data_IF_422267535838
#
_entry.id   IF_422267535838
#
_cell.length_a   1.000
_cell.length_b   1.000
_cell.length_c   1.000
_cell.angle_alpha   90.00
_cell.angle_beta   90.00
_cell.angle_gamma   90.00
#
_symmetry.space_group_name_H-M   'P 1'
#
loop_
_entity.id
_entity.type
_entity.pdbx_description
1 polymer ?
#
# COMPACT_ATOMS: atom_id res chain seq x y z
N UNK A 1 7.17 -16.87 7.73
CA UNK A 1 7.00 -15.71 8.00
C UNK A 1 7.13 -14.64 6.88
N UNK A 2 6.76 -14.07 6.37
CA UNK A 2 6.88 -12.64 5.37
C UNK A 2 7.30 -11.41 6.20
N UNK A 3 8.22 -11.14 6.53
CA UNK A 3 8.95 -10.19 7.06
C UNK A 3 8.02 -8.91 6.64
N UNK A 4 7.83 -7.93 7.47
CA UNK A 4 7.11 -6.12 6.86
C UNK A 4 8.46 -5.93 6.18
N UNK A 5 8.07 -5.05 4.95
CA UNK A 5 9.37 -4.55 4.52
C UNK A 5 9.02 -3.13 3.98
N UNK A 6 9.81 -2.21 4.10
CA UNK A 6 9.60 -0.76 3.82
C UNK A 6 10.13 -0.80 2.18
N UNK A 7 10.63 -1.13 1.76
CA UNK A 7 11.17 -1.29 0.19
C UNK A 7 10.62 -1.42 -0.62
N UNK A 8 9.56 -2.93 -0.60
CA UNK A 8 8.99 -3.35 -1.69
C UNK A 8 7.79 -4.14 -0.97
N UNK A 9 6.47 -4.57 -1.58
CA UNK A 9 5.42 -5.51 -1.08
C UNK A 9 5.73 -6.46 -1.65
N UNK A 10 4.74 -8.04 -0.94
CA UNK A 10 4.79 -9.14 -1.12
C UNK A 10 4.64 -9.46 -2.53
N UNK A 11 3.76 -8.75 -3.25
CA UNK A 11 3.23 -8.92 -4.76
C UNK A 11 1.72 -9.74 -4.95
N UNK A 12 1.24 -10.45 -3.65
CA UNK A 12 -0.44 -10.82 -3.39
C UNK A 12 -1.33 -10.02 -2.55
N UNK A 13 -0.38 -8.82 -1.60
CA UNK A 13 -1.15 -8.17 -0.79
C UNK A 13 -0.21 -7.02 -0.46
N UNK A 14 -0.83 -5.87 -0.18
CA UNK A 14 -0.27 -4.91 0.48
C UNK A 14 -0.13 -4.76 2.12
N UNK A 15 -0.54 -5.44 2.64
CA UNK A 15 -0.60 -4.75 4.27
C UNK A 15 -0.01 -4.64 4.87
N UNK A 16 1.68 -5.55 4.54
CA UNK A 16 2.46 -5.63 5.78
C UNK A 16 4.03 -4.82 4.67
N UNK A 17 3.59 -3.85 3.99
CA UNK A 17 3.75 -3.08 3.64
C UNK A 17 4.74 -1.93 4.60
N UNK A 18 5.42 -1.52 5.04
CA UNK A 18 5.68 -0.33 6.35
C UNK A 18 6.25 0.69 5.69
N UNK A 19 6.89 0.76 4.51
CA UNK A 19 7.22 1.90 3.86
C UNK A 19 6.77 3.07 4.29
N UNK A 20 7.53 4.36 3.81
CA UNK A 20 7.54 5.85 3.95
C UNK A 20 7.16 6.68 2.24
N UNK A 21 7.06 5.68 1.58
CA UNK A 21 6.41 6.32 0.12
C UNK A 21 4.86 7.35 0.43
N UNK A 22 4.97 8.71 0.30
CA UNK A 22 3.47 9.43 0.06
C UNK A 22 3.46 10.01 -1.06
N UNK A 23 4.08 9.46 -2.14
CA UNK A 23 3.30 9.91 -3.71
C UNK A 23 2.80 8.77 -4.11
N UNK A 24 2.60 9.29 -5.25
CA UNK A 24 1.49 8.05 -6.41
C UNK A 24 2.62 7.89 -7.43
N UNK A 25 2.02 7.03 -8.07
CA UNK A 25 2.67 6.34 -9.39
C UNK A 25 2.68 7.77 -10.26
N UNK A 26 1.55 8.47 -10.34
CA UNK A 26 2.13 9.91 -11.27
C UNK A 26 2.81 11.17 -10.71
N UNK A 27 3.17 10.93 -9.44
CA UNK A 27 3.59 11.81 -8.43
C UNK A 27 2.94 12.94 -8.01
N UNK A 28 1.65 12.32 -7.45
CA UNK A 28 0.64 13.28 -6.65
C UNK A 28 0.65 12.94 -5.02
N UNK A 29 1.26 14.34 -4.30
CA UNK A 29 0.99 13.85 -2.71
C UNK A 29 -0.10 13.05 -2.15
N UNK A 30 0.29 12.23 -1.33
CA UNK A 30 -0.54 11.56 -0.73
C UNK A 30 -1.54 12.50 0.80
N UNK A 31 -2.86 12.52 0.45
CA UNK A 31 -3.37 12.87 1.60
C UNK A 31 -3.13 11.83 2.75
N UNK A 32 -3.22 12.49 4.03
CA UNK A 32 -2.56 12.01 5.35
C UNK A 32 -4.30 11.13 5.49
N UNK A 33 -3.93 9.37 5.88
CA UNK A 33 -5.20 8.72 6.08
C UNK A 33 -6.03 9.62 7.56
N UNK A 34 -5.45 10.47 8.04
CA UNK A 34 -5.86 10.67 9.42
C UNK A 34 -7.04 11.88 8.77
N UNK A 35 -6.98 11.86 8.06
CA UNK A 35 -7.72 13.46 7.30
C UNK A 35 -8.67 13.17 6.31
N UNK A 36 -9.98 13.80 6.47
CA UNK A 36 -10.99 13.63 5.63
C UNK A 36 -11.32 14.44 4.10
N UNK A 37 -9.65 15.27 4.43
CA UNK A 37 -9.97 16.59 3.20
C UNK A 37 -8.31 16.22 2.33
N UNK A 38 -8.87 16.20 0.83
CA UNK A 38 -9.36 16.61 -0.07
C UNK A 38 -10.72 15.65 0.02
N UNK A 39 -10.31 13.76 0.18
CA UNK A 39 -11.29 13.06 0.01
C UNK A 39 -11.85 12.43 1.50
N UNK A 40 -13.63 12.69 1.58
CA UNK A 40 -13.75 11.88 2.59
C UNK A 40 -13.62 10.52 2.77
N UNK A 41 -13.47 9.40 3.74
CA UNK A 41 -13.03 7.80 3.54
C UNK A 41 -13.20 7.69 4.71
N UNK A 42 -13.79 6.23 5.02
CA UNK A 42 -14.09 5.20 5.80
C UNK A 42 -12.64 4.87 6.83
N UNK A 43 -11.30 4.89 6.37
CA UNK A 43 -10.58 5.08 6.91
C UNK A 43 -9.77 6.11 8.11
N UNK A 44 -10.19 6.88 8.18
CA UNK A 44 -9.70 7.81 9.09
C UNK A 44 -9.68 7.82 10.44
N UNK A 45 -9.30 9.16 11.33
CA UNK A 45 -8.97 8.82 12.81
C UNK A 45 -10.03 7.77 13.68
N UNK A 46 -9.47 7.18 14.18
CA UNK A 46 -10.80 6.18 15.24
C UNK A 46 -11.47 5.21 14.41
N UNK A 47 -11.09 5.49 13.15
CA UNK A 47 -11.93 3.93 12.35
C UNK A 47 -11.88 2.65 12.86
N UNK A 48 -12.44 1.90 13.23
CA UNK A 48 -12.18 0.34 13.02
C UNK A 48 -11.54 -0.42 12.01
N UNK A 49 -11.66 0.00 10.82
CA UNK A 49 -11.25 -0.36 9.44
C UNK A 49 -9.92 -0.52 9.38
N UNK A 50 -9.18 -0.34 10.45
CA UNK A 50 -7.50 -0.53 10.37
C UNK A 50 -7.29 -1.80 11.03
N UNK A 51 -6.86 -3.07 10.49
CA UNK A 51 -7.18 -4.56 10.79
C UNK A 51 -5.92 -4.77 11.35
N UNK A 52 -4.62 -3.70 11.76
CA UNK A 52 -3.88 -3.87 12.91
C UNK A 52 -3.19 -2.98 13.35
N UNK A 53 -2.37 -3.39 14.21
CA UNK A 53 -1.99 -2.62 15.66
C UNK A 53 -0.78 -2.30 14.68
N UNK A 54 0.16 -1.61 13.73
CA UNK A 54 1.41 -1.59 12.92
C UNK A 54 0.60 -0.64 11.90
N UNK A 55 -0.93 -0.92 11.77
CA UNK A 55 -1.07 0.73 10.50
C UNK A 55 -2.50 1.19 11.49
N UNK A 56 -2.10 2.06 12.04
CA UNK A 56 -3.46 3.18 12.66
C UNK A 56 -3.27 4.22 11.85
N UNK A 57 -4.33 4.85 11.84
CA UNK A 57 -4.80 6.28 10.54
C UNK A 57 -3.09 7.63 10.86
N UNK A 58 -2.41 7.22 12.68
CA UNK A 58 -1.29 7.82 12.78
C UNK A 58 -0.18 7.35 12.60
N UNK A 59 -0.05 6.12 12.55
CA UNK A 59 1.51 5.52 12.10
C UNK A 59 1.21 5.64 10.47
N UNK A 60 0.26 5.45 9.84
CA UNK A 60 -0.16 5.21 8.61
C UNK A 60 0.30 6.70 7.99
N UNK A 61 -0.08 8.27 8.64
CA UNK A 61 0.48 9.39 8.17
C UNK A 61 -0.09 9.51 6.91
N UNK A 62 0.20 9.84 5.61
CA UNK A 62 0.25 9.94 4.60
C UNK A 62 0.81 9.10 3.61
N UNK A 63 1.30 7.87 4.22
CA UNK A 63 2.25 6.99 3.47
C UNK A 63 1.12 5.96 2.14
N UNK A 64 1.54 5.04 1.85
CA UNK A 64 0.59 4.00 0.81
C UNK A 64 0.47 2.81 1.49
N UNK A 65 -0.41 2.43 1.31
CA UNK A 65 -0.70 1.18 1.92
C UNK A 65 -2.23 1.00 1.42
N UNK A 66 -2.39 -0.51 1.79
CA UNK A 66 -3.78 -1.80 0.84
C UNK A 66 -4.51 -1.89 2.89
N UNK A 67 -5.01 -1.18 3.15
CA UNK A 67 -6.06 -1.41 4.67
C UNK A 67 -7.01 -2.38 4.18
N UNK A 68 -7.38 -2.53 3.33
CA UNK A 68 -8.48 -3.68 2.79
C UNK A 68 -8.04 -4.90 1.96
N UNK A 69 -6.62 -5.35 2.47
CA UNK A 69 -5.67 -6.24 1.80
C UNK A 69 -6.46 -6.81 0.51
N UNK A 70 -6.33 -5.69 -0.29
CA UNK A 70 -6.73 -5.91 -1.87
C UNK A 70 -6.06 -6.83 -2.58
N UNK A 71 -6.65 -7.98 -2.69
CA UNK A 71 -6.03 -9.40 -3.43
C UNK A 71 -5.61 -8.70 -5.25
N UNK A 72 -4.73 -7.64 -4.75
CA UNK A 72 -4.70 -7.07 -6.39
C UNK A 72 -2.91 -6.99 -6.90
N UNK A 73 -2.90 -6.80 -7.91
CA UNK A 73 -1.96 -6.85 -8.25
C UNK A 73 -1.45 -5.03 -8.89
N UNK A 74 -2.09 -4.41 -8.25
CA UNK A 74 -2.24 -2.82 -8.12
C UNK A 74 -1.61 -2.29 -6.89
N UNK A 75 -1.11 -2.88 -6.07
CA UNK A 75 -0.06 -2.79 -4.91
C UNK A 75 -0.70 -1.49 -3.60
N UNK A 76 0.21 -1.02 -2.59
CA UNK A 76 -0.22 -0.17 -1.97
C UNK A 76 -0.82 1.07 -2.74
N UNK A 77 -1.90 1.65 -1.95
CA UNK A 77 -2.28 2.86 -2.61
C UNK A 77 -2.05 4.10 -1.34
N UNK A 78 -2.81 5.10 -2.18
CA UNK A 78 -2.92 6.09 -0.94
C UNK A 78 -4.06 6.52 -1.76
N UNK A 79 -5.21 7.86 -1.19
CA UNK A 79 -5.57 9.32 -1.43
C UNK A 79 -4.78 9.99 -1.69
N UNK A 80 -5.24 10.91 -2.60
CA UNK A 80 -4.33 11.67 -3.22
C UNK A 80 -4.74 13.56 -2.80
N UNK A 81 -4.27 14.50 -2.87
CA UNK A 81 -4.36 15.90 -2.82
C UNK A 81 -4.80 16.37 -3.72
N UNK A 82 -5.02 15.55 -5.24
CA UNK A 82 -5.93 15.71 -6.35
C UNK A 82 -7.44 15.75 -6.33
N UNK A 83 -7.92 16.69 -6.10
CA UNK A 83 -10.09 16.39 -6.28
C UNK A 83 -10.34 15.57 -7.18
N UNK A 84 -9.29 16.23 -8.07
CA UNK A 84 -10.03 15.00 -9.52
C UNK A 84 -9.42 13.67 -9.16
N UNK A 85 -9.30 13.00 -8.71
CA UNK A 85 -8.46 11.69 -8.32
C UNK A 85 -8.47 11.25 -6.97
N UNK A 86 -9.20 10.45 -6.62
CA UNK A 86 -9.76 10.18 -4.65
C UNK A 86 -8.36 9.50 -5.01
N UNK A 87 -8.10 8.48 -5.33
CA UNK A 87 -7.05 7.52 -5.06
C UNK A 87 -6.03 7.37 -6.14
N UNK A 88 -4.89 6.68 -6.16
CA UNK A 88 -3.96 6.19 -6.80
C UNK A 88 -2.94 5.56 -6.12
N UNK A 89 -2.30 4.35 -6.83
CA UNK A 89 -1.66 3.25 -6.63
C UNK A 89 -0.04 3.90 -6.05
N UNK A 90 0.48 3.77 -5.55
CA UNK A 90 1.73 3.96 -5.75
C UNK A 90 3.20 3.25 -6.59
N UNK A 91 3.79 3.82 -6.73
CA UNK A 91 5.26 2.96 -7.35
C UNK A 91 6.14 2.19 -6.82
N UNK A 92 5.60 1.03 -5.86
CA UNK A 92 6.35 0.37 -4.98
C UNK A 92 6.92 -1.16 -5.37
N UNK A 93 8.11 -1.31 -6.02
CA UNK A 93 8.26 -2.71 -6.11
C UNK A 93 7.91 -3.82 -5.51
N UNK A 94 7.27 -4.83 -6.36
CA UNK A 94 7.26 -6.04 -5.77
C UNK A 94 8.63 -6.52 -5.02
N UNK A 95 8.49 -7.19 -3.72
CA UNK A 95 10.23 -8.08 -3.28
C UNK A 95 10.04 -8.95 -4.60
N UNK A 96 11.35 -9.55 -4.86
CA UNK A 96 11.94 -10.31 -5.58
C UNK A 96 11.23 -11.72 -5.08
N UNK A 97 10.05 -11.82 -5.20
CA UNK A 97 9.53 -13.42 -5.30
C UNK A 97 9.34 -13.52 -6.95
N UNK A 98 10.89 -13.82 -7.89
CA UNK A 98 10.76 -14.39 -8.86
C UNK A 98 9.83 -13.27 -9.69
N UNK A 99 10.71 -12.34 -10.24
CA UNK A 99 9.84 -11.88 -11.88
C UNK A 99 9.88 -13.06 -12.57
N UNK A 100 8.67 -13.54 -13.23
CA UNK A 100 8.14 -14.29 -14.28
C UNK A 100 9.03 -14.59 -15.92
N UNK A 101 10.37 -14.41 -15.52
CA UNK A 101 11.21 -14.43 -16.51
C UNK A 101 12.00 -15.79 -15.76
N UNK A 102 11.62 -16.87 -15.78
CA UNK A 102 12.35 -17.25 -16.97
C UNK A 102 11.14 -19.03 -17.37
N UNK A 103 11.15 -19.00 -18.58
CA UNK A 103 11.02 -20.52 -19.54
C UNK A 103 12.04 -21.38 -18.37
N UNK A 104 10.98 -22.50 -18.60
CA UNK A 104 11.86 -23.94 -17.70
C UNK A 104 12.21 -23.60 -16.62
N UNK A 105 12.23 -23.79 -14.96
CA UNK A 105 12.61 -25.56 -14.82
C UNK A 105 11.99 -25.07 -13.37
N UNK A 106 11.35 -26.21 -12.57
CA UNK A 106 11.24 -26.77 -11.67
C UNK A 106 12.32 -26.35 -10.79
N UNK A 107 11.05 -25.67 -9.58
CA UNK A 107 11.65 -25.81 -7.62
C UNK A 107 11.24 -24.75 -6.81
N UNK A 108 9.90 -25.01 -6.47
CA UNK A 108 9.45 -25.83 -5.00
C UNK A 108 10.09 -24.95 -4.22
N UNK A 109 9.62 -24.69 -3.12
CA UNK A 109 10.12 -23.41 -1.79
C UNK A 109 9.56 -22.44 -2.06
N UNK A 110 8.89 -21.17 -1.55
CA UNK A 110 7.94 -21.46 -0.16
C UNK A 110 6.96 -21.30 -0.25
#
# INVERSE_FOLDING_TARGET
>A
MCSASSTCWDGLNAVDYTGTISVTASGRTCQKWALDSPHAHTFHSGAPNFPNDNYSDITASNYCRDPDGSQGVSGPFCYTMDPSTPTEACSIPICSSKSFSVYLSFQLFC
#
